data_IF_436040294674
#
_entry.id   IF_436040294674
#
_cell.length_a   1.000
_cell.length_b   1.000
_cell.length_c   1.000
_cell.angle_alpha   90.00
_cell.angle_beta   90.00
_cell.angle_gamma   90.00
#
_symmetry.space_group_name_H-M   'P 1'
#
loop_
_entity.id
_entity.type
_entity.pdbx_description
1 polymer ?
2 polymer ?
3 non-polymer ?
4 water ?
#
# COMPACT_ATOMS: atom_id res chain seq x y z
N UNK A 16 14.64 2.44 -23.07
CA UNK A 16 14.93 3.45 -22.05
C UNK A 16 15.77 2.92 -20.88
N UNK A 17 17.11 2.97 -20.99
CA UNK A 17 18.03 2.27 -20.04
C UNK A 17 17.79 2.83 -18.63
N UNK A 18 17.57 1.93 -17.68
CA UNK A 18 17.66 2.25 -16.23
C UNK A 18 19.03 1.81 -15.75
N UNK A 19 19.69 2.63 -14.90
CA UNK A 19 20.97 2.23 -14.30
C UNK A 19 20.94 0.83 -13.68
N UNK A 20 19.82 0.41 -13.10
CA UNK A 20 19.78 -0.87 -12.35
C UNK A 20 19.62 -2.05 -13.32
N UNK A 21 19.64 -1.80 -14.63
CA UNK A 21 19.80 -2.82 -15.69
C UNK A 21 21.28 -3.05 -16.01
N UNK A 22 22.17 -2.34 -15.32
CA UNK A 22 23.65 -2.46 -15.47
C UNK A 22 24.23 -3.27 -14.30
N UNK A 23 25.19 -4.15 -14.58
CA UNK A 23 25.82 -5.01 -13.58
C UNK A 23 24.86 -6.00 -12.94
N UNK A 24 25.13 -6.36 -11.69
CA UNK A 24 24.48 -7.44 -10.95
C UNK A 24 23.28 -6.81 -10.24
N UNK A 25 22.04 -7.32 -10.44
CA UNK A 25 20.88 -6.84 -9.69
C UNK A 25 21.11 -6.79 -8.17
N UNK A 26 21.88 -7.71 -7.61
CA UNK A 26 22.09 -7.77 -6.15
C UNK A 26 22.91 -6.56 -5.67
N UNK A 27 23.50 -5.78 -6.58
CA UNK A 27 24.15 -4.51 -6.18
C UNK A 27 23.15 -3.63 -5.42
N UNK A 28 21.86 -3.71 -5.76
CA UNK A 28 20.82 -2.85 -5.14
C UNK A 28 20.36 -3.45 -3.81
N UNK A 29 20.93 -4.59 -3.41
CA UNK A 29 20.62 -5.33 -2.16
C UNK A 29 21.93 -5.76 -1.52
N UNK A 30 22.92 -4.88 -1.58
CA UNK A 30 24.31 -5.14 -1.15
C UNK A 30 24.37 -5.37 0.35
N UNK A 31 25.36 -6.17 0.80
CA UNK A 31 25.50 -6.64 2.19
C UNK A 31 26.41 -5.69 2.98
N UNK A 32 26.98 -4.66 2.37
CA UNK A 32 27.81 -3.64 3.08
C UNK A 32 27.32 -2.23 2.78
N UNK A 33 27.50 -1.30 3.75
CA UNK A 33 27.28 0.13 3.52
C UNK A 33 27.92 0.68 2.23
N UNK A 34 29.17 0.32 1.95
CA UNK A 34 29.91 0.79 0.75
C UNK A 34 29.21 0.31 -0.53
N UNK A 35 28.77 -0.95 -0.54
CA UNK A 35 28.00 -1.52 -1.66
C UNK A 35 26.70 -0.75 -1.87
N UNK A 36 26.00 -0.42 -0.78
CA UNK A 36 24.70 0.31 -0.90
C UNK A 36 24.96 1.72 -1.42
N UNK A 37 26.10 2.33 -1.07
CA UNK A 37 26.48 3.70 -1.53
C UNK A 37 26.68 3.68 -3.05
N UNK A 38 27.32 2.64 -3.57
CA UNK A 38 27.49 2.46 -5.04
C UNK A 38 26.10 2.44 -5.70
N UNK A 39 25.16 1.62 -5.20
CA UNK A 39 23.81 1.50 -5.80
C UNK A 39 23.11 2.87 -5.74
N UNK A 40 23.18 3.55 -4.60
CA UNK A 40 22.58 4.90 -4.46
C UNK A 40 23.12 5.82 -5.55
N UNK A 41 24.41 5.72 -5.87
CA UNK A 41 25.05 6.64 -6.84
C UNK A 41 24.56 6.29 -8.24
N UNK A 42 24.42 5.00 -8.54
CA UNK A 42 23.91 4.54 -9.85
C UNK A 42 22.55 5.19 -10.13
N UNK A 43 21.67 5.24 -9.12
CA UNK A 43 20.27 5.69 -9.30
C UNK A 43 20.22 7.18 -9.66
N UNK A 44 21.26 7.96 -9.37
CA UNK A 44 21.13 9.45 -9.39
C UNK A 44 20.65 9.93 -10.78
N UNK A 45 21.14 9.33 -11.86
CA UNK A 45 20.86 9.76 -13.26
C UNK A 45 19.62 9.06 -13.81
N UNK A 46 18.97 8.19 -13.04
CA UNK A 46 17.80 7.42 -13.51
C UNK A 46 16.68 8.37 -13.94
N UNK A 47 16.12 8.19 -15.16
CA UNK A 47 15.04 9.07 -15.63
C UNK A 47 13.73 8.96 -14.84
N UNK A 48 13.53 7.87 -14.10
CA UNK A 48 12.30 7.65 -13.27
C UNK A 48 12.65 7.61 -11.78
N UNK A 49 13.77 8.19 -11.36
CA UNK A 49 14.28 8.06 -9.97
C UNK A 49 13.19 8.47 -8.96
N UNK A 50 12.56 9.63 -9.13
CA UNK A 50 11.59 10.11 -8.11
C UNK A 50 10.33 9.24 -8.11
N UNK A 51 9.95 8.73 -9.27
CA UNK A 51 8.78 7.82 -9.42
C UNK A 51 9.10 6.49 -8.72
N UNK A 52 10.32 5.97 -8.90
CA UNK A 52 10.77 4.70 -8.28
C UNK A 52 10.74 4.87 -6.75
N UNK A 53 11.23 6.01 -6.26
CA UNK A 53 11.26 6.31 -4.82
C UNK A 53 9.83 6.35 -4.28
N UNK A 54 8.93 7.05 -4.98
CA UNK A 54 7.53 7.24 -4.53
C UNK A 54 6.88 5.86 -4.42
N UNK A 55 7.07 5.02 -5.43
CA UNK A 55 6.39 3.71 -5.55
C UNK A 55 6.94 2.78 -4.46
N UNK A 56 8.25 2.82 -4.19
CA UNK A 56 8.86 1.95 -3.17
C UNK A 56 8.35 2.36 -1.78
N UNK A 57 8.14 3.65 -1.55
CA UNK A 57 7.57 4.15 -0.28
C UNK A 57 6.13 3.66 -0.13
N UNK A 58 5.35 3.72 -1.22
CA UNK A 58 3.92 3.32 -1.24
C UNK A 58 3.85 1.83 -0.91
N UNK A 59 4.75 1.02 -1.46
CA UNK A 59 4.77 -0.45 -1.25
C UNK A 59 5.43 -0.79 0.09
N UNK A 60 6.11 0.17 0.73
CA UNK A 60 6.86 -0.04 1.98
C UNK A 60 7.91 -1.15 1.78
N UNK A 61 8.78 -1.00 0.78
CA UNK A 61 9.84 -1.99 0.48
C UNK A 61 10.66 -2.21 1.74
N UNK A 62 10.90 -3.48 2.11
CA UNK A 62 11.58 -3.79 3.37
C UNK A 62 13.08 -3.52 3.39
N UNK A 63 13.70 -3.52 2.22
CA UNK A 63 15.16 -3.35 2.07
C UNK A 63 15.49 -2.98 0.63
N UNK A 64 16.78 -2.71 0.39
CA UNK A 64 17.32 -2.46 -0.95
C UNK A 64 17.37 -0.98 -1.25
N UNK A 65 18.00 -0.65 -2.38
CA UNK A 65 18.10 0.75 -2.84
C UNK A 65 17.05 0.96 -3.93
N UNK A 66 16.21 1.96 -3.72
CA UNK A 66 15.11 2.32 -4.63
C UNK A 66 15.16 3.84 -4.75
N UNK A 67 15.08 4.39 -5.97
CA UNK A 67 15.06 5.84 -6.17
C UNK A 67 16.25 6.51 -5.51
N UNK A 68 17.37 5.79 -5.42
CA UNK A 68 18.65 6.30 -4.89
C UNK A 68 18.64 6.46 -3.38
N UNK A 69 17.71 5.79 -2.70
CA UNK A 69 17.66 5.78 -1.22
C UNK A 69 17.71 4.33 -0.68
N UNK A 70 18.32 4.13 0.48
CA UNK A 70 18.31 2.82 1.19
C UNK A 70 17.00 2.70 1.96
N UNK A 71 16.31 1.56 1.79
CA UNK A 71 15.07 1.25 2.53
C UNK A 71 15.33 0.28 3.67
N UNK A 72 14.53 0.46 4.73
CA UNK A 72 14.54 -0.41 5.93
C UNK A 72 13.09 -0.42 6.46
N UNK A 73 12.37 -1.52 6.29
CA UNK A 73 10.96 -1.68 6.72
C UNK A 73 10.09 -0.53 6.18
N UNK A 74 10.29 -0.15 4.93
CA UNK A 74 9.48 0.90 4.25
C UNK A 74 9.92 2.31 4.64
N UNK A 75 10.92 2.45 5.50
CA UNK A 75 11.51 3.78 5.86
C UNK A 75 12.80 4.02 5.07
N UNK A 76 13.17 5.28 4.91
CA UNK A 76 14.47 5.73 4.33
C UNK A 76 15.51 5.75 5.45
N UNK A 77 16.66 5.12 5.22
CA UNK A 77 17.86 5.22 6.10
C UNK A 77 18.61 6.48 5.69
N UNK A 78 18.46 7.56 6.46
CA UNK A 78 18.83 8.96 6.05
C UNK A 78 20.14 9.38 6.73
N UNK A 79 20.73 8.51 7.55
CA UNK A 79 21.89 8.83 8.43
C UNK A 79 22.72 7.57 8.70
N UNK B 15 2.59 -17.76 -25.22
CA UNK B 15 1.99 -16.60 -24.49
C UNK B 15 2.03 -16.87 -22.98
N UNK B 16 1.31 -17.90 -22.51
CA UNK B 16 1.40 -18.41 -21.12
C UNK B 16 2.71 -19.21 -20.95
N UNK B 17 3.08 -20.00 -21.96
CA UNK B 17 4.35 -20.78 -21.96
C UNK B 17 5.53 -19.81 -21.98
N UNK B 18 5.44 -18.71 -22.74
CA UNK B 18 6.49 -17.66 -22.77
C UNK B 18 6.56 -16.99 -21.38
N UNK B 19 5.42 -16.77 -20.71
CA UNK B 19 5.41 -16.20 -19.34
C UNK B 19 6.15 -17.16 -18.40
N UNK B 20 5.81 -18.45 -18.45
CA UNK B 20 6.43 -19.49 -17.58
C UNK B 20 7.95 -19.45 -17.79
N UNK B 21 8.40 -19.40 -19.05
CA UNK B 21 9.84 -19.39 -19.41
C UNK B 21 10.51 -18.14 -18.84
N UNK B 22 9.89 -16.97 -19.00
CA UNK B 22 10.47 -15.68 -18.55
C UNK B 22 10.51 -15.67 -17.02
N UNK B 23 9.44 -16.12 -16.36
CA UNK B 23 9.40 -16.23 -14.87
C UNK B 23 10.55 -17.12 -14.39
N UNK B 24 10.73 -18.28 -15.02
CA UNK B 24 11.83 -19.22 -14.69
C UNK B 24 13.16 -18.47 -14.82
N UNK B 25 13.34 -17.71 -15.89
CA UNK B 25 14.63 -17.01 -16.14
C UNK B 25 14.86 -15.98 -15.03
N UNK B 26 13.83 -15.26 -14.62
CA UNK B 26 13.96 -14.23 -13.54
C UNK B 26 14.32 -14.95 -12.23
N UNK B 27 13.64 -16.06 -11.90
CA UNK B 27 13.87 -16.80 -10.64
C UNK B 27 15.29 -17.37 -10.62
N UNK B 28 15.84 -17.73 -11.79
CA UNK B 28 17.17 -18.35 -11.93
C UNK B 28 18.29 -17.33 -11.64
N UNK B 29 17.95 -16.02 -11.58
CA UNK B 29 18.89 -14.94 -11.22
C UNK B 29 19.00 -14.81 -9.69
N UNK B 30 18.11 -15.46 -8.93
CA UNK B 30 18.18 -15.51 -7.45
C UNK B 30 19.09 -16.66 -7.03
N UNK B 31 19.47 -16.71 -5.75
CA UNK B 31 20.17 -17.87 -5.15
C UNK B 31 19.23 -19.08 -5.16
N UNK B 32 19.76 -20.29 -5.03
CA UNK B 32 18.94 -21.54 -4.99
C UNK B 32 17.92 -21.41 -3.87
N UNK B 33 18.36 -20.97 -2.70
CA UNK B 33 17.51 -20.82 -1.49
C UNK B 33 16.42 -19.78 -1.76
N UNK B 34 16.79 -18.62 -2.31
CA UNK B 34 15.83 -17.52 -2.60
C UNK B 34 14.75 -18.02 -3.56
N UNK B 35 15.14 -18.60 -4.69
CA UNK B 35 14.21 -19.06 -5.73
C UNK B 35 13.38 -20.22 -5.17
N UNK B 36 14.01 -21.05 -4.34
CA UNK B 36 13.35 -22.25 -3.78
C UNK B 36 12.21 -21.86 -2.88
N UNK B 37 12.43 -20.89 -1.99
CA UNK B 37 11.38 -20.38 -1.07
C UNK B 37 10.22 -19.80 -1.90
N UNK B 38 10.50 -19.03 -2.94
CA UNK B 38 9.42 -18.40 -3.76
C UNK B 38 8.66 -19.49 -4.51
N UNK B 39 9.36 -20.46 -5.10
CA UNK B 39 8.68 -21.53 -5.88
C UNK B 39 7.77 -22.32 -4.94
N UNK B 40 8.27 -22.70 -3.76
CA UNK B 40 7.47 -23.51 -2.81
C UNK B 40 6.27 -22.70 -2.30
N UNK B 41 6.47 -21.40 -2.00
CA UNK B 41 5.38 -20.52 -1.47
C UNK B 41 4.24 -20.40 -2.50
N UNK B 42 4.55 -20.32 -3.79
CA UNK B 42 3.56 -20.06 -4.87
C UNK B 42 3.14 -21.37 -5.54
N UNK B 43 3.85 -22.47 -5.29
CA UNK B 43 3.50 -23.77 -5.92
C UNK B 43 3.90 -23.81 -7.37
N UNK B 44 5.02 -23.19 -7.72
CA UNK B 44 5.39 -22.96 -9.13
C UNK B 44 5.75 -24.27 -9.84
N UNK B 45 6.23 -25.28 -9.10
CA UNK B 45 6.65 -26.58 -9.70
C UNK B 45 5.50 -27.59 -9.58
N UNK B 46 4.90 -27.71 -8.41
CA UNK B 46 3.99 -28.86 -8.09
C UNK B 46 2.54 -28.38 -8.02
N UNK B 47 2.29 -27.07 -8.19
CA UNK B 47 0.93 -26.49 -8.19
C UNK B 47 0.35 -26.33 -6.80
N UNK B 48 1.12 -26.60 -5.74
CA UNK B 48 0.63 -26.61 -4.33
C UNK B 48 1.39 -25.58 -3.52
N UNK B 49 0.81 -24.39 -3.24
CA UNK B 49 1.43 -23.44 -2.33
C UNK B 49 1.73 -24.08 -0.96
N UNK B 50 2.90 -23.77 -0.40
CA UNK B 50 3.39 -24.32 0.88
C UNK B 50 3.44 -23.21 1.92
N UNK B 51 3.15 -23.56 3.17
CA UNK B 51 3.17 -22.61 4.31
C UNK B 51 4.63 -22.29 4.64
N UNK B 52 4.91 -21.15 5.27
CA UNK B 52 6.27 -20.82 5.73
C UNK B 52 6.76 -21.96 6.63
N UNK B 53 5.83 -22.55 7.42
CA UNK B 53 6.10 -23.67 8.34
C UNK B 53 6.60 -24.90 7.57
N UNK B 54 5.89 -25.28 6.50
CA UNK B 54 6.23 -26.46 5.65
C UNK B 54 7.61 -26.25 5.03
N UNK B 55 7.87 -25.04 4.54
CA UNK B 55 9.17 -24.70 3.88
C UNK B 55 10.29 -24.78 4.92
N UNK B 56 10.06 -24.28 6.14
CA UNK B 56 11.07 -24.38 7.22
C UNK B 56 11.46 -25.83 7.47
N UNK B 57 10.48 -26.73 7.49
CA UNK B 57 10.71 -28.17 7.78
C UNK B 57 11.57 -28.80 6.66
N UNK B 58 11.25 -28.51 5.40
CA UNK B 58 12.00 -29.01 4.19
C UNK B 58 13.46 -28.56 4.25
N UNK B 59 13.72 -27.29 4.56
CA UNK B 59 15.08 -26.72 4.49
C UNK B 59 15.82 -26.90 5.83
N UNK B 60 15.11 -27.26 6.90
CA UNK B 60 15.66 -27.32 8.27
C UNK B 60 16.12 -25.96 8.74
N UNK B 61 15.31 -24.95 8.45
CA UNK B 61 15.54 -23.52 8.78
C UNK B 61 14.34 -23.03 9.58
N UNK B 62 14.53 -22.09 10.50
CA UNK B 62 13.41 -21.55 11.31
C UNK B 62 12.34 -20.95 10.40
N UNK B 63 11.08 -21.06 10.80
CA UNK B 63 9.96 -20.38 10.13
C UNK B 63 10.32 -18.89 10.01
N UNK B 64 10.94 -18.33 11.04
CA UNK B 64 11.27 -16.88 11.05
C UNK B 64 12.25 -16.56 9.92
N UNK B 65 13.27 -17.38 9.71
CA UNK B 65 14.23 -17.09 8.63
C UNK B 65 13.54 -17.24 7.28
N UNK B 66 12.66 -18.21 7.14
CA UNK B 66 11.92 -18.37 5.86
C UNK B 66 11.06 -17.13 5.64
N UNK B 67 10.42 -16.63 6.70
CA UNK B 67 9.57 -15.42 6.59
C UNK B 67 10.44 -14.27 6.06
N UNK B 68 11.65 -14.13 6.60
CA UNK B 68 12.57 -13.02 6.24
C UNK B 68 12.96 -13.19 4.77
N UNK B 69 13.31 -14.42 4.39
CA UNK B 69 13.75 -14.71 3.00
C UNK B 69 12.60 -14.39 2.04
N UNK B 70 11.37 -14.80 2.35
CA UNK B 70 10.23 -14.55 1.45
C UNK B 70 10.10 -13.03 1.27
N UNK B 71 10.10 -12.28 2.37
CA UNK B 71 9.93 -10.81 2.35
C UNK B 71 11.02 -10.16 1.49
N UNK B 72 12.26 -10.53 1.73
CA UNK B 72 13.44 -9.90 1.08
C UNK B 72 13.47 -10.31 -0.40
N UNK B 73 13.08 -11.54 -0.72
CA UNK B 73 13.16 -12.03 -2.10
C UNK B 73 12.04 -11.40 -2.94
N UNK B 74 10.83 -11.26 -2.39
CA UNK B 74 9.71 -10.63 -3.12
C UNK B 74 10.12 -9.18 -3.43
N UNK B 75 10.86 -8.55 -2.53
CA UNK B 75 11.36 -7.17 -2.72
C UNK B 75 12.36 -7.16 -3.91
N UNK B 76 13.28 -8.13 -3.95
CA UNK B 76 14.20 -8.27 -5.11
C UNK B 76 13.43 -8.47 -6.42
N UNK B 77 12.33 -9.21 -6.40
CA UNK B 77 11.58 -9.55 -7.64
C UNK B 77 10.76 -8.35 -8.12
N UNK B 78 10.35 -7.45 -7.22
CA UNK B 78 9.64 -6.20 -7.58
C UNK B 78 10.64 -5.18 -8.16
N UNK B 79 11.90 -5.29 -7.78
CA UNK B 79 12.95 -4.32 -8.15
C UNK B 79 13.12 -4.33 -9.66
N UNK B 80 13.14 -3.15 -10.31
CA UNK B 80 13.22 -3.09 -11.78
C UNK B 80 14.40 -3.86 -12.38
N UNK B 81 15.48 -4.06 -11.61
CA UNK B 81 16.70 -4.82 -12.01
C UNK B 81 16.28 -6.24 -12.42
N UNK B 82 15.19 -6.76 -11.84
CA UNK B 82 14.70 -8.14 -12.14
C UNK B 82 13.32 -8.11 -12.79
N UNK B 83 12.46 -7.13 -12.48
CA UNK B 83 11.00 -7.16 -12.80
C UNK B 83 10.72 -6.57 -14.18
N UNK B 84 11.60 -5.70 -14.71
CA UNK B 84 11.29 -4.90 -15.93
C UNK B 84 10.85 -5.84 -17.06
N UNK B 85 11.57 -6.94 -17.25
CA UNK B 85 11.39 -7.88 -18.40
C UNK B 85 9.98 -8.51 -18.33
N UNK B 86 9.37 -8.54 -17.15
CA UNK B 86 8.09 -9.24 -16.93
C UNK B 86 6.90 -8.31 -17.20
N UNK B 87 7.15 -7.02 -17.40
CA UNK B 87 6.09 -5.99 -17.59
C UNK B 87 5.20 -6.37 -18.78
N UNK B 88 5.80 -6.80 -19.88
CA UNK B 88 5.10 -7.14 -21.15
C UNK B 88 3.92 -8.07 -20.86
N UNK B 89 4.04 -8.90 -19.81
CA UNK B 89 3.12 -10.01 -19.49
C UNK B 89 2.05 -9.52 -18.51
N UNK B 96 -6.04 -14.77 -13.12
CA UNK B 96 -5.60 -15.45 -11.88
C UNK B 96 -5.58 -16.98 -12.09
N UNK B 97 -5.69 -17.74 -11.00
CA UNK B 97 -5.79 -19.22 -11.03
C UNK B 97 -4.42 -19.88 -10.92
N UNK B 98 -3.55 -19.66 -11.90
CA UNK B 98 -2.26 -20.37 -12.06
C UNK B 98 -1.24 -19.81 -11.09
N UNK B 99 -0.31 -20.64 -10.57
CA UNK B 99 0.80 -20.13 -9.75
C UNK B 99 1.55 -18.98 -10.42
N UNK B 100 1.79 -19.06 -11.73
CA UNK B 100 2.56 -18.06 -12.49
C UNK B 100 1.84 -16.71 -12.41
N UNK B 101 0.52 -16.71 -12.62
CA UNK B 101 -0.29 -15.46 -12.72
C UNK B 101 -0.37 -14.85 -11.32
N UNK B 102 -0.42 -15.69 -10.28
CA UNK B 102 -0.47 -15.26 -8.86
C UNK B 102 0.85 -14.62 -8.44
N UNK B 103 1.99 -15.22 -8.82
CA UNK B 103 3.33 -14.61 -8.57
C UNK B 103 3.40 -13.25 -9.29
N UNK B 104 2.97 -13.19 -10.56
CA UNK B 104 2.91 -11.94 -11.35
C UNK B 104 2.13 -10.87 -10.57
N UNK B 105 1.01 -11.26 -9.95
CA UNK B 105 0.09 -10.33 -9.25
C UNK B 105 0.68 -9.93 -7.90
N UNK B 106 1.50 -10.79 -7.29
CA UNK B 106 2.27 -10.49 -6.05
C UNK B 106 3.44 -9.55 -6.35
N UNK B 107 3.95 -9.56 -7.58
CA UNK B 107 5.08 -8.67 -7.99
C UNK B 107 4.51 -7.30 -8.38
N UNK B 108 3.41 -7.27 -9.14
CA UNK B 108 2.93 -6.04 -9.84
C UNK B 108 1.63 -5.51 -9.22
N UNK B 109 1.12 -6.16 -8.18
CA UNK B 109 -0.23 -5.90 -7.64
C UNK B 109 -1.24 -5.69 -8.76
N UNK B 110 -1.80 -4.48 -8.85
CA UNK B 110 -3.00 -4.17 -9.67
C UNK B 110 -2.66 -4.32 -11.16
N UNK B 111 -1.38 -4.19 -11.53
CA UNK B 111 -0.89 -4.20 -12.94
C UNK B 111 -0.93 -5.64 -13.48
N UNK B 112 -0.93 -6.65 -12.59
CA UNK B 112 -1.14 -8.09 -12.91
C UNK B 112 -0.33 -8.46 -14.15
N UNK C 16 -11.64 11.65 26.02
CA UNK C 16 -12.88 12.42 25.83
C UNK C 16 -13.77 11.82 24.71
N UNK C 17 -15.09 12.01 24.82
CA UNK C 17 -16.02 11.90 23.66
C UNK C 17 -15.90 13.20 22.84
N UNK C 18 -15.31 13.09 21.65
CA UNK C 18 -15.22 14.20 20.66
C UNK C 18 -16.59 14.44 20.05
N UNK C 19 -16.95 15.70 19.71
CA UNK C 19 -18.23 15.98 19.06
C UNK C 19 -18.54 15.06 17.87
N UNK C 20 -17.55 14.72 17.04
CA UNK C 20 -17.78 13.93 15.80
C UNK C 20 -17.92 12.43 16.12
N UNK C 21 -17.88 12.05 17.40
CA UNK C 21 -18.21 10.66 17.86
C UNK C 21 -19.72 10.55 18.12
N UNK C 22 -20.42 11.68 18.06
CA UNK C 22 -21.89 11.81 18.28
C UNK C 22 -22.56 11.99 16.92
N UNK C 23 -23.63 11.24 16.64
CA UNK C 23 -24.45 11.41 15.43
C UNK C 23 -23.83 10.79 14.18
N UNK C 24 -24.42 11.06 13.02
CA UNK C 24 -24.11 10.46 11.71
C UNK C 24 -22.72 10.97 11.28
N UNK C 25 -21.69 10.10 11.07
CA UNK C 25 -20.38 10.56 10.59
C UNK C 25 -20.49 11.42 9.33
N UNK C 26 -21.45 11.16 8.45
CA UNK C 26 -21.61 11.93 7.19
C UNK C 26 -22.03 13.38 7.46
N UNK C 27 -22.40 13.76 8.69
CA UNK C 27 -22.66 15.20 9.00
C UNK C 27 -21.44 16.03 8.63
N UNK C 28 -20.24 15.47 8.80
CA UNK C 28 -18.96 16.19 8.54
C UNK C 28 -18.63 16.19 7.05
N UNK C 29 -19.49 15.59 6.22
CA UNK C 29 -19.29 15.48 4.74
C UNK C 29 -20.64 15.74 4.06
N UNK C 30 -21.39 16.68 4.62
CA UNK C 30 -22.79 17.03 4.23
C UNK C 30 -22.85 17.61 2.80
N UNK C 31 -23.99 17.42 2.12
CA UNK C 31 -24.09 17.73 0.67
C UNK C 31 -24.67 19.14 0.47
N UNK C 32 -25.00 19.85 1.56
CA UNK C 32 -25.51 21.25 1.52
C UNK C 32 -24.62 22.17 2.35
N UNK C 33 -24.54 23.47 1.98
CA UNK C 33 -23.87 24.49 2.79
C UNK C 33 -24.38 24.59 4.23
N UNK C 34 -25.70 24.55 4.45
CA UNK C 34 -26.30 24.52 5.80
C UNK C 34 -25.81 23.28 6.56
N UNK C 35 -25.76 22.12 5.89
CA UNK C 35 -25.25 20.87 6.47
C UNK C 35 -23.83 21.07 6.96
N UNK C 36 -22.96 21.64 6.14
CA UNK C 36 -21.54 21.86 6.53
C UNK C 36 -21.49 22.83 7.72
N UNK C 37 -22.40 23.81 7.81
CA UNK C 37 -22.40 24.81 8.91
C UNK C 37 -22.75 24.11 10.23
N UNK C 38 -23.64 23.13 10.20
CA UNK C 38 -23.97 22.30 11.40
C UNK C 38 -22.70 21.62 11.90
N UNK C 39 -21.94 20.98 11.01
CA UNK C 39 -20.71 20.26 11.39
C UNK C 39 -19.67 21.26 11.94
N UNK C 40 -19.53 22.42 11.30
CA UNK C 40 -18.60 23.48 11.80
C UNK C 40 -18.98 23.82 13.24
N UNK C 41 -20.27 23.89 13.53
CA UNK C 41 -20.76 24.27 14.88
C UNK C 41 -20.42 23.16 15.87
N UNK C 42 -20.59 21.89 15.48
CA UNK C 42 -20.27 20.73 16.36
C UNK C 42 -18.81 20.83 16.83
N UNK C 43 -17.89 21.14 15.92
CA UNK C 43 -16.43 21.14 16.22
C UNK C 43 -16.06 22.22 17.25
N UNK C 44 -16.85 23.28 17.41
CA UNK C 44 -16.39 24.50 18.14
C UNK C 44 -15.87 24.11 19.52
N UNK C 45 -16.53 23.17 20.21
CA UNK C 45 -16.23 22.81 21.62
C UNK C 45 -15.30 21.59 21.71
N UNK C 46 -14.75 21.12 20.58
CA UNK C 46 -13.89 19.91 20.55
C UNK C 46 -12.59 20.20 21.28
N UNK C 47 -12.18 19.34 22.25
CA UNK C 47 -10.96 19.59 23.01
C UNK C 47 -9.66 19.51 22.18
N UNK C 48 -9.72 18.96 20.96
CA UNK C 48 -8.52 18.81 20.09
C UNK C 48 -8.74 19.52 18.73
N UNK C 49 -9.59 20.55 18.71
CA UNK C 49 -10.03 21.21 17.45
C UNK C 49 -8.82 21.75 16.68
N UNK C 50 -7.91 22.46 17.36
CA UNK C 50 -6.76 23.06 16.66
C UNK C 50 -5.81 21.98 16.14
N UNK C 51 -5.66 20.89 16.89
CA UNK C 51 -4.80 19.74 16.52
C UNK C 51 -5.40 19.07 15.27
N UNK C 52 -6.69 18.78 15.31
CA UNK C 52 -7.44 18.21 14.16
C UNK C 52 -7.26 19.09 12.93
N UNK C 53 -7.43 20.40 13.05
CA UNK C 53 -7.31 21.35 11.91
C UNK C 53 -5.89 21.23 11.33
N UNK C 54 -4.87 21.29 12.17
CA UNK C 54 -3.45 21.30 11.73
C UNK C 54 -3.15 20.00 10.97
N UNK C 55 -3.64 18.86 11.46
CA UNK C 55 -3.37 17.54 10.88
C UNK C 55 -4.09 17.42 9.53
N UNK C 56 -5.32 17.93 9.43
CA UNK C 56 -6.10 17.92 8.17
C UNK C 56 -5.39 18.78 7.12
N UNK C 57 -4.89 19.95 7.51
CA UNK C 57 -4.09 20.81 6.60
C UNK C 57 -2.83 20.05 6.15
N UNK C 58 -2.13 19.39 7.06
CA UNK C 58 -0.89 18.63 6.75
C UNK C 58 -1.22 17.57 5.68
N UNK C 59 -2.34 16.87 5.83
CA UNK C 59 -2.72 15.76 4.91
C UNK C 59 -3.39 16.32 3.67
N UNK C 60 -3.67 17.63 3.63
CA UNK C 60 -4.42 18.31 2.56
C UNK C 60 -5.74 17.56 2.29
N UNK C 61 -6.58 17.42 3.30
CA UNK C 61 -7.89 16.73 3.14
C UNK C 61 -8.66 17.38 2.00
N UNK C 62 -9.20 16.57 1.06
CA UNK C 62 -9.88 17.11 -0.12
C UNK C 62 -11.26 17.72 0.11
N UNK C 63 -11.94 17.32 1.18
CA UNK C 63 -13.29 17.81 1.54
C UNK C 63 -13.56 17.51 3.00
N UNK C 64 -14.76 17.87 3.43
CA UNK C 64 -15.29 17.64 4.77
C UNK C 64 -14.93 18.75 5.74
N UNK C 65 -15.52 18.67 6.92
CA UNK C 65 -15.28 19.61 8.03
C UNK C 65 -14.29 18.94 8.99
N UNK C 66 -13.16 19.61 9.19
CA UNK C 66 -12.07 19.20 10.10
C UNK C 66 -11.70 20.42 10.95
N UNK C 67 -11.50 20.25 12.26
CA UNK C 67 -11.09 21.37 13.12
C UNK C 67 -12.05 22.55 12.99
N UNK C 68 -13.35 22.30 12.74
CA UNK C 68 -14.35 23.38 12.64
C UNK C 68 -14.27 24.18 11.36
N UNK C 69 -13.53 23.70 10.34
CA UNK C 69 -13.38 24.41 9.06
C UNK C 69 -13.76 23.49 7.88
N UNK C 70 -14.36 24.07 6.85
CA UNK C 70 -14.68 23.34 5.59
C UNK C 70 -13.41 23.27 4.75
N UNK C 71 -13.10 22.06 4.26
CA UNK C 71 -11.92 21.83 3.38
C UNK C 71 -12.37 21.66 1.94
N UNK C 72 -11.47 22.06 1.04
CA UNK C 72 -11.65 21.94 -0.43
C UNK C 72 -10.24 21.79 -1.02
N UNK C 73 -9.87 20.58 -1.42
CA UNK C 73 -8.53 20.29 -2.00
C UNK C 73 -7.42 20.81 -1.07
N UNK C 74 -7.58 20.63 0.24
CA UNK C 74 -6.54 20.92 1.25
C UNK C 74 -6.51 22.37 1.67
N UNK C 75 -7.39 23.19 1.11
CA UNK C 75 -7.53 24.61 1.47
C UNK C 75 -8.78 24.80 2.34
N UNK C 76 -8.80 25.88 3.13
CA UNK C 76 -9.97 26.26 3.96
C UNK C 76 -10.89 27.13 3.11
N UNK C 77 -12.18 26.79 3.09
CA UNK C 77 -13.22 27.67 2.50
C UNK C 77 -13.62 28.68 3.58
N UNK C 78 -13.11 29.92 3.49
CA UNK C 78 -13.20 30.94 4.57
C UNK C 78 -14.31 31.94 4.25
N UNK C 79 -14.78 31.96 3.01
CA UNK C 79 -15.76 32.96 2.48
C UNK C 79 -16.81 32.24 1.62
N UNK D 15 -7.11 -11.08 17.03
CA UNK D 15 -6.15 -9.96 16.87
C UNK D 15 -6.21 -9.44 15.43
N UNK D 16 -5.72 -10.23 14.47
CA UNK D 16 -5.88 -9.96 13.02
C UNK D 16 -7.35 -10.16 12.63
N UNK D 17 -7.99 -11.20 13.18
CA UNK D 17 -9.43 -11.48 12.93
C UNK D 17 -10.27 -10.32 13.49
N UNK D 18 -9.90 -9.80 14.66
CA UNK D 18 -10.58 -8.62 15.25
C UNK D 18 -10.32 -7.39 14.36
N UNK D 19 -9.13 -7.23 13.78
CA UNK D 19 -8.87 -6.12 12.83
C UNK D 19 -9.82 -6.25 11.64
N UNK D 20 -9.96 -7.45 11.07
CA UNK D 20 -10.81 -7.67 9.88
C UNK D 20 -12.26 -7.33 10.22
N UNK D 21 -12.74 -7.75 11.40
CA UNK D 21 -14.12 -7.50 11.86
C UNK D 21 -14.33 -5.99 12.03
N UNK D 22 -13.35 -5.29 12.60
CA UNK D 22 -13.46 -3.84 12.90
C UNK D 22 -13.44 -3.06 11.59
N UNK D 23 -12.53 -3.39 10.66
CA UNK D 23 -12.51 -2.80 9.30
C UNK D 23 -13.86 -3.02 8.61
N UNK D 24 -14.41 -4.23 8.69
CA UNK D 24 -15.71 -4.51 8.03
C UNK D 24 -16.76 -3.56 8.62
N UNK D 25 -16.78 -3.37 9.94
CA UNK D 25 -17.82 -2.54 10.62
C UNK D 25 -17.69 -1.10 10.13
N UNK D 26 -16.47 -0.58 10.03
CA UNK D 26 -16.25 0.82 9.57
C UNK D 26 -16.70 0.93 8.11
N UNK D 27 -16.29 0.00 7.25
CA UNK D 27 -16.66 0.09 5.82
C UNK D 27 -18.19 0.02 5.67
N UNK D 28 -18.85 -0.73 6.55
CA UNK D 28 -20.33 -0.93 6.49
C UNK D 28 -21.07 0.37 6.85
N UNK D 29 -20.38 1.36 7.43
CA UNK D 29 -20.95 2.71 7.71
C UNK D 29 -20.92 3.58 6.44
N UNK D 30 -20.23 3.15 5.38
CA UNK D 30 -20.22 3.86 4.08
C UNK D 30 -21.40 3.43 3.22
N UNK D 31 -21.66 4.16 2.14
CA UNK D 31 -22.60 3.74 1.06
C UNK D 31 -22.04 2.48 0.39
N UNK D 32 -22.87 1.73 -0.33
CA UNK D 32 -22.43 0.49 -1.03
C UNK D 32 -21.33 0.85 -2.04
N UNK D 33 -21.49 1.97 -2.73
CA UNK D 33 -20.56 2.41 -3.80
C UNK D 33 -19.22 2.80 -3.14
N UNK D 34 -19.26 3.55 -2.05
CA UNK D 34 -18.04 4.01 -1.34
C UNK D 34 -17.25 2.81 -0.82
N UNK D 35 -17.92 1.91 -0.08
CA UNK D 35 -17.31 0.70 0.49
C UNK D 35 -16.79 -0.16 -0.66
N UNK D 36 -17.56 -0.28 -1.74
CA UNK D 36 -17.20 -1.11 -2.91
C UNK D 36 -15.92 -0.64 -3.55
N UNK D 37 -15.80 0.65 -3.80
CA UNK D 37 -14.56 1.22 -4.41
C UNK D 37 -13.37 0.88 -3.49
N UNK D 38 -13.49 1.09 -2.19
CA UNK D 38 -12.35 0.89 -1.28
C UNK D 38 -12.00 -0.61 -1.21
N UNK D 39 -13.00 -1.48 -1.08
CA UNK D 39 -12.73 -2.94 -1.01
C UNK D 39 -12.03 -3.39 -2.30
N UNK D 40 -12.50 -2.94 -3.46
CA UNK D 40 -11.93 -3.35 -4.76
C UNK D 40 -10.52 -2.77 -4.91
N UNK D 41 -10.29 -1.53 -4.49
CA UNK D 41 -8.95 -0.89 -4.63
C UNK D 41 -7.93 -1.65 -3.79
N UNK D 42 -8.30 -2.09 -2.58
CA UNK D 42 -7.35 -2.69 -1.62
C UNK D 42 -7.34 -4.21 -1.75
N UNK D 43 -8.32 -4.80 -2.43
CA UNK D 43 -8.47 -6.27 -2.52
C UNK D 43 -8.94 -6.89 -1.20
N UNK D 44 -9.82 -6.22 -0.47
CA UNK D 44 -10.20 -6.65 0.90
C UNK D 44 -11.02 -7.95 0.85
N UNK D 45 -11.78 -8.19 -0.21
CA UNK D 45 -12.63 -9.41 -0.34
C UNK D 45 -11.83 -10.53 -1.03
N UNK D 46 -11.20 -10.26 -2.18
CA UNK D 46 -10.68 -11.33 -3.08
C UNK D 46 -9.15 -11.35 -3.10
N UNK D 47 -8.51 -10.48 -2.31
CA UNK D 47 -7.04 -10.45 -2.16
C UNK D 47 -6.34 -9.77 -3.33
N UNK D 48 -7.09 -9.27 -4.32
CA UNK D 48 -6.52 -8.72 -5.58
C UNK D 48 -6.91 -7.25 -5.74
N UNK D 49 -5.98 -6.32 -5.44
CA UNK D 49 -6.24 -4.90 -5.72
C UNK D 49 -6.58 -4.65 -7.19
N UNK D 50 -7.61 -3.83 -7.44
CA UNK D 50 -8.07 -3.50 -8.81
C UNK D 50 -7.71 -2.04 -9.12
N UNK D 51 -7.49 -1.74 -10.39
CA UNK D 51 -7.21 -0.36 -10.88
C UNK D 51 -8.50 0.44 -10.87
N UNK D 52 -8.38 1.77 -10.81
CA UNK D 52 -9.53 2.68 -11.04
C UNK D 52 -10.24 2.27 -12.34
N UNK D 53 -9.49 1.95 -13.40
CA UNK D 53 -10.03 1.57 -14.72
C UNK D 53 -10.94 0.34 -14.57
N UNK D 54 -10.45 -0.72 -13.91
CA UNK D 54 -11.19 -1.99 -13.70
C UNK D 54 -12.47 -1.69 -12.93
N UNK D 55 -12.37 -0.89 -11.87
CA UNK D 55 -13.55 -0.56 -11.01
C UNK D 55 -14.58 0.21 -11.84
N UNK D 56 -14.16 1.20 -12.64
CA UNK D 56 -15.08 1.94 -13.52
C UNK D 56 -15.83 1.00 -14.46
N UNK D 57 -15.15 -0.02 -14.98
CA UNK D 57 -15.76 -0.98 -15.94
C UNK D 57 -16.85 -1.78 -15.22
N UNK D 58 -16.56 -2.24 -14.00
CA UNK D 58 -17.51 -3.05 -13.19
C UNK D 58 -18.75 -2.21 -12.87
N UNK D 59 -18.57 -0.96 -12.47
CA UNK D 59 -19.68 -0.12 -11.96
C UNK D 59 -20.38 0.65 -13.10
N UNK D 60 -19.81 0.66 -14.31
CA UNK D 60 -20.32 1.46 -15.44
C UNK D 60 -20.23 2.95 -15.12
N UNK D 61 -19.13 3.35 -14.50
CA UNK D 61 -18.88 4.73 -14.01
C UNK D 61 -17.53 5.18 -14.56
N UNK D 62 -17.38 6.46 -14.89
CA UNK D 62 -16.12 6.99 -15.47
C UNK D 62 -14.98 6.71 -14.48
N UNK D 63 -13.78 6.49 -15.01
CA UNK D 63 -12.54 6.37 -14.20
C UNK D 63 -12.43 7.62 -13.33
N UNK D 64 -12.79 8.79 -13.87
CA UNK D 64 -12.64 10.09 -13.14
C UNK D 64 -13.55 10.04 -11.91
N UNK D 65 -14.77 9.58 -12.06
CA UNK D 65 -15.69 9.52 -10.90
C UNK D 65 -15.19 8.51 -9.86
N UNK D 66 -14.71 7.36 -10.29
CA UNK D 66 -14.12 6.39 -9.34
C UNK D 66 -12.96 7.08 -8.61
N UNK D 67 -12.10 7.80 -9.35
CA UNK D 67 -10.96 8.52 -8.75
C UNK D 67 -11.46 9.44 -7.64
N UNK D 68 -12.49 10.23 -7.94
CA UNK D 68 -13.09 11.21 -6.99
C UNK D 68 -13.67 10.46 -5.78
N UNK D 69 -14.35 9.33 -6.01
CA UNK D 69 -14.97 8.52 -4.92
C UNK D 69 -13.86 7.94 -4.02
N UNK D 70 -12.77 7.47 -4.60
CA UNK D 70 -11.64 6.91 -3.81
C UNK D 70 -11.11 8.01 -2.89
N UNK D 71 -10.85 9.19 -3.45
CA UNK D 71 -10.23 10.34 -2.74
C UNK D 71 -11.14 10.74 -1.58
N UNK D 72 -12.42 10.93 -1.88
CA UNK D 72 -13.42 11.41 -0.91
C UNK D 72 -13.65 10.36 0.16
N UNK D 73 -13.66 9.07 -0.20
CA UNK D 73 -13.99 7.99 0.75
C UNK D 73 -12.79 7.75 1.69
N UNK D 74 -11.56 7.83 1.18
CA UNK D 74 -10.36 7.74 2.05
C UNK D 74 -10.37 8.89 3.05
N UNK D 75 -10.82 10.08 2.63
CA UNK D 75 -10.98 11.25 3.52
C UNK D 75 -11.99 10.91 4.63
N UNK D 76 -13.14 10.33 4.30
CA UNK D 76 -14.15 9.93 5.31
C UNK D 76 -13.56 8.90 6.29
N UNK D 77 -12.75 7.96 5.80
CA UNK D 77 -12.19 6.88 6.64
C UNK D 77 -11.11 7.44 7.57
N UNK D 78 -10.43 8.53 7.19
CA UNK D 78 -9.40 9.16 8.06
C UNK D 78 -10.08 10.02 9.13
N UNK D 79 -11.30 10.46 8.87
CA UNK D 79 -12.04 11.37 9.79
C UNK D 79 -12.25 10.66 11.12
N UNK D 80 -12.01 11.33 12.26
CA UNK D 80 -12.14 10.68 13.56
C UNK D 80 -13.53 10.11 13.83
N UNK D 81 -14.57 10.61 13.16
CA UNK D 81 -15.96 10.08 13.21
C UNK D 81 -15.97 8.60 12.81
N UNK D 82 -15.01 8.15 11.99
CA UNK D 82 -14.95 6.74 11.53
C UNK D 82 -13.67 6.06 11.99
N UNK D 83 -12.57 6.80 12.17
CA UNK D 83 -11.21 6.22 12.33
C UNK D 83 -10.92 5.88 13.80
N UNK D 84 -11.59 6.52 14.75
CA UNK D 84 -11.19 6.46 16.19
C UNK D 84 -11.09 4.98 16.59
N UNK D 85 -12.07 4.17 16.20
CA UNK D 85 -12.27 2.77 16.70
C UNK D 85 -11.13 1.87 16.20
N UNK D 86 -10.37 2.29 15.17
CA UNK D 86 -9.30 1.48 14.54
C UNK D 86 -7.94 1.75 15.19
N UNK D 87 -7.85 2.72 16.11
CA UNK D 87 -6.57 3.25 16.65
C UNK D 87 -5.85 2.13 17.42
N UNK D 88 -6.60 1.29 18.14
CA UNK D 88 -6.08 0.21 19.00
C UNK D 88 -5.09 -0.66 18.21
N UNK D 89 -5.31 -0.81 16.90
CA UNK D 89 -4.84 -1.96 16.07
C UNK D 89 -3.45 -1.67 15.47
N UNK D 90 -2.98 -0.42 15.52
CA UNK D 90 -1.64 -0.03 15.01
C UNK D 90 -0.61 -0.14 16.13
N UNK D 91 0.40 -1.00 15.94
CA UNK D 91 1.74 -0.89 16.58
C UNK D 91 2.72 -0.34 15.53
N UNK D 92 3.97 -0.11 15.93
CA UNK D 92 4.99 0.56 15.11
C UNK D 92 5.82 -0.41 14.29
N UNK D 93 5.26 -1.60 14.01
CA UNK D 93 5.87 -2.66 13.15
C UNK D 93 5.27 -2.59 11.75
N UNK D 94 5.99 -3.11 10.75
CA UNK D 94 5.64 -3.00 9.30
C UNK D 94 4.46 -3.91 8.95
N UNK D 95 4.08 -4.82 9.86
CA UNK D 95 3.05 -5.87 9.61
C UNK D 95 3.51 -6.80 8.51
N UNK D 96 2.58 -7.26 7.66
CA UNK D 96 2.83 -8.37 6.69
C UNK D 96 2.22 -8.04 5.31
N UNK D 97 1.72 -6.82 5.12
CA UNK D 97 1.29 -6.31 3.81
C UNK D 97 0.02 -6.98 3.30
N UNK D 98 -0.85 -7.46 4.20
CA UNK D 98 -2.23 -7.88 3.87
C UNK D 98 -3.02 -6.65 3.41
N UNK D 99 -4.10 -6.84 2.62
CA UNK D 99 -5.02 -5.75 2.28
C UNK D 99 -5.46 -4.94 3.51
N UNK D 100 -5.76 -5.64 4.62
CA UNK D 100 -6.24 -5.03 5.88
C UNK D 100 -5.16 -4.08 6.43
N UNK D 101 -3.93 -4.58 6.52
CA UNK D 101 -2.79 -3.81 7.06
C UNK D 101 -2.49 -2.62 6.14
N UNK D 102 -2.60 -2.80 4.83
CA UNK D 102 -2.39 -1.69 3.86
C UNK D 102 -3.49 -0.63 4.05
N UNK D 103 -4.74 -1.05 4.20
CA UNK D 103 -5.79 -0.03 4.38
C UNK D 103 -5.56 0.71 5.71
N UNK D 104 -5.20 -0.02 6.75
CA UNK D 104 -5.02 0.53 8.11
C UNK D 104 -3.95 1.63 8.09
N UNK D 105 -2.94 1.48 7.21
CA UNK D 105 -1.79 2.41 7.10
C UNK D 105 -2.15 3.59 6.17
N UNK D 106 -3.06 3.39 5.23
CA UNK D 106 -3.60 4.47 4.36
C UNK D 106 -4.44 5.42 5.22
N UNK D 107 -5.06 4.89 6.28
CA UNK D 107 -5.98 5.64 7.18
C UNK D 107 -5.12 6.46 8.16
N UNK D 108 -4.01 5.89 8.65
CA UNK D 108 -3.24 6.42 9.81
C UNK D 108 -1.81 6.83 9.40
N UNK D 109 -1.25 6.23 8.35
CA UNK D 109 0.19 6.43 8.09
C UNK D 109 1.03 5.63 9.10
N UNK D 110 2.13 6.12 9.74
CA UNK D 110 2.78 5.32 10.81
C UNK D 110 1.71 4.83 11.79
X LIG E 1 16.03 3.90 -11.44
X LIG E 1 16.48 1.29 -10.87
X LIG E 1 14.70 2.76 -9.39
X LIG E 1 17.40 3.24 -9.18
X LIG E 1 16.26 1.39 -8.72
X LIG E 1 15.78 4.69 -9.39
X LIG E 1 18.00 2.91 -11.25
X LIG E 1 14.59 2.24 -11.47
X LIG F 1 -12.91 17.49 16.92
X LIG F 1 -14.07 15.65 15.24
X LIG F 1 -11.87 17.14 14.46
X LIG F 1 -14.31 18.38 14.71
X LIG F 1 -13.71 16.75 13.32
X LIG F 1 -12.36 19.09 15.46
X LIG F 1 -15.06 17.26 16.47
X LIG F 1 -11.97 15.61 16.08
#
# INVERSE_FOLDING_TARGET
>A
XSVLTVPRQTPRQRLPVLPCHVGDPDMWFADTPAGLEVAKTMCVSCPIRRQCLAAALQRAEPWGVWGGEIFDQGSIVSH
>B
XAHHHHHHVAVDAVSFTLLQDQLQSVLDTLSEREAGVVRLRFGLTDGQPRTLDEIGQVYGVTRERIRQIESKTMSKLRHPSRSQVLRDYLDGSSGSGTPEERLLRAIFGEKA
>C
XSVLTVPRQTPRQRLPVLPCHVGDPDMWFADTPAGLEVAKTMCVSCPIRRQCLAAALQRAEPWGVWGGEIFDQGSIVSH
>D
XAHHHHHHVAVDAVSFTLLQDQLQSVLDTLSEREAGVVRLRFGLTDGQPRTLDEIGQVYGVTRERIRQIESKTMSKLRHPSRSQVLRDYLDGSSGSGTPEERLLRAIFGEKA
>E hetero
1 SF4 FE1 FE2 FE3 FE4 S1 S2 S3 S4
>F hetero
1 SF4 FE1 FE2 FE3 FE4 S1 S2 S3 S4
#
